data_IF_025593628927
#
_entry.id   IF_025593628927
#
_cell.length_a   1.000
_cell.length_b   1.000
_cell.length_c   1.000
_cell.angle_alpha   90.00
_cell.angle_beta   90.00
_cell.angle_gamma   90.00
#
_symmetry.space_group_name_H-M   'P 1'
#
loop_
_entity.id
_entity.type
_entity.pdbx_description
1 polymer ?
#
# COMPACT_ATOMS: atom_id res chain seq x y z
N UNK A 1 -3.81 -24.17 -16.68
CA UNK A 1 -1.85 -23.98 -16.88
C UNK A 1 -1.55 -22.84 -17.21
N UNK A 2 -0.42 -21.96 -17.14
CA UNK A 2 -0.36 -20.86 -18.36
C UNK A 2 1.01 -21.09 -19.21
N UNK A 3 0.63 -20.96 -20.60
CA UNK A 3 0.99 -21.34 -21.51
C UNK A 3 1.41 -20.30 -22.43
N UNK A 4 2.84 -19.80 -22.79
CA UNK A 4 3.02 -19.01 -23.73
C UNK A 4 3.02 -19.31 -25.42
N UNK A 5 2.72 -18.21 -25.86
CA UNK A 5 2.89 -18.26 -27.56
C UNK A 5 4.49 -17.93 -28.01
N UNK A 6 4.92 -19.21 -28.15
CA UNK A 6 6.32 -18.59 -28.78
C UNK A 6 6.60 -18.48 -30.20
N UNK A 7 5.22 -18.75 -31.01
CA UNK A 7 5.64 -18.33 -32.30
C UNK A 7 3.87 -18.68 -32.93
N UNK A 8 3.97 -19.40 -34.47
CA UNK A 8 3.15 -20.08 -35.24
C UNK A 8 3.23 -20.59 -36.50
N UNK A 9 2.60 -22.19 -35.94
CA UNK A 9 3.40 -23.25 -37.03
C UNK A 9 2.69 -22.47 -38.97
N UNK A 10 3.34 -23.46 -39.39
CA UNK A 10 2.71 -23.31 -41.19
C UNK A 10 1.12 -22.64 -41.26
N UNK A 11 0.27 -23.55 -40.88
CA UNK A 11 -0.90 -23.10 -40.59
C UNK A 11 -1.27 -21.69 -39.98
N UNK A 12 -0.58 -21.11 -39.54
CA UNK A 12 -0.81 -19.58 -38.83
C UNK A 12 -1.07 -19.93 -37.40
N UNK A 13 -1.61 -21.11 -36.79
CA UNK A 13 -1.58 -21.76 -35.46
C UNK A 13 -1.26 -21.75 -34.41
N UNK A 14 -1.32 -21.08 -33.08
CA UNK A 14 -0.41 -20.55 -32.16
C UNK A 14 0.49 -21.87 -31.84
N UNK A 15 1.97 -21.28 -31.45
CA UNK A 15 2.46 -22.77 -30.48
C UNK A 15 2.73 -22.51 -29.37
N UNK A 16 2.14 -23.17 -28.42
CA UNK A 16 2.20 -22.88 -27.34
C UNK A 16 3.45 -23.72 -26.48
N UNK A 17 4.47 -22.70 -25.42
CA UNK A 17 5.28 -23.49 -24.50
C UNK A 17 4.83 -23.32 -23.14
N UNK A 18 4.54 -24.47 -22.42
CA UNK A 18 5.18 -24.85 -21.02
C UNK A 18 5.92 -24.77 -20.17
N UNK A 19 7.29 -24.53 -20.89
CA UNK A 19 8.23 -24.38 -20.34
C UNK A 19 9.05 -23.12 -19.33
N UNK A 20 9.20 -22.96 -18.59
CA UNK A 20 9.37 -22.09 -17.58
C UNK A 20 10.52 -20.93 -18.10
N UNK A 21 11.62 -21.76 -19.08
CA UNK A 21 11.83 -20.96 -20.01
C UNK A 21 12.20 -19.97 -20.56
N UNK A 22 10.47 -20.51 -21.16
CA UNK A 22 10.18 -19.57 -22.64
C UNK A 22 9.47 -18.35 -21.91
N UNK A 23 8.85 -18.11 -20.83
CA UNK A 23 8.29 -17.47 -19.98
C UNK A 23 8.68 -16.05 -20.03
N UNK A 24 9.62 -16.13 -20.00
CA UNK A 24 10.59 -14.51 -19.94
C UNK A 24 10.95 -14.20 -18.49
N UNK A 25 10.29 -15.01 -17.67
CA UNK A 25 10.36 -14.75 -16.07
C UNK A 25 10.47 -16.16 -15.43
N UNK A 26 11.11 -16.16 -14.10
CA UNK A 26 10.89 -17.30 -13.22
C UNK A 26 9.67 -17.24 -12.12
N UNK A 27 8.82 -18.26 -11.72
CA UNK A 27 8.51 -18.47 -10.63
C UNK A 27 8.79 -17.63 -9.24
N UNK A 28 10.42 -17.99 -9.55
CA UNK A 28 10.88 -17.08 -8.13
C UNK A 28 11.04 -15.86 -8.47
N UNK A 29 11.25 -15.25 -9.18
CA UNK A 29 10.85 -13.64 -9.76
C UNK A 29 9.57 -13.06 -9.14
N UNK A 30 8.22 -14.00 -9.83
CA UNK A 30 7.33 -13.58 -9.64
C UNK A 30 6.96 -13.46 -7.80
N UNK A 31 7.48 -14.62 -7.37
CA UNK A 31 7.60 -14.61 -5.85
C UNK A 31 7.98 -13.86 -4.96
N UNK A 32 9.01 -13.54 -5.34
CA UNK A 32 9.80 -12.02 -4.90
C UNK A 32 9.13 -11.23 -4.75
N UNK A 33 8.38 -10.54 -5.96
CA UNK A 33 7.71 -9.27 -6.18
C UNK A 33 6.48 -9.47 -4.81
N UNK A 34 5.64 -10.74 -5.69
CA UNK A 34 4.66 -10.90 -4.13
C UNK A 34 4.99 -10.45 -3.24
N UNK A 35 6.03 -11.41 -2.57
CA UNK A 35 6.57 -10.86 -1.01
C UNK A 35 6.66 -9.40 -0.78
N UNK A 36 7.55 -8.85 -1.61
CA UNK A 36 7.62 -7.40 -1.61
C UNK A 36 6.39 -6.36 -1.31
N UNK A 37 5.81 -6.89 -2.15
CA UNK A 37 3.91 -6.33 -2.19
C UNK A 37 3.26 -6.78 -0.84
N UNK A 38 3.67 -8.02 -0.11
CA UNK A 38 3.04 -8.06 1.14
C UNK A 38 3.95 -7.39 2.26
N UNK A 39 4.93 -6.98 1.96
CA UNK A 39 5.80 -6.48 2.91
C UNK A 39 5.52 -5.40 2.88
N UNK A 40 4.96 -4.90 2.24
CA UNK A 40 5.18 -3.05 1.88
C UNK A 40 3.46 -2.44 2.12
N UNK A 41 2.56 -3.76 2.15
CA UNK A 41 1.04 -3.30 2.66
C UNK A 41 0.64 -2.92 3.81
N UNK A 42 1.60 -3.62 5.39
CA UNK A 42 0.81 -2.85 5.84
C UNK A 42 1.36 -1.77 6.44
N UNK A 43 2.27 -1.01 6.06
CA UNK A 43 2.88 0.39 5.84
C UNK A 43 1.86 1.39 4.78
N UNK A 44 1.23 0.97 4.23
CA UNK A 44 0.38 1.11 2.76
C UNK A 44 -0.75 1.33 4.20
N UNK A 45 -1.25 0.63 4.87
CA UNK A 45 -2.58 0.35 5.11
C UNK A 45 -2.42 1.43 6.20
N UNK A 46 -1.53 1.38 7.13
CA UNK A 46 -1.35 2.42 8.15
C UNK A 46 -1.64 3.68 7.72
N UNK A 47 -0.65 4.63 6.62
CA UNK A 47 -0.53 5.71 6.25
C UNK A 47 -2.23 5.91 5.80
N UNK A 48 -2.66 5.08 4.68
CA UNK A 48 -4.43 5.56 4.56
C UNK A 48 -5.22 5.63 5.74
N UNK A 49 -4.82 4.97 7.08
CA UNK A 49 -5.69 5.17 8.16
C UNK A 49 -5.58 6.60 8.98
N UNK A 50 -4.06 6.99 8.76
CA UNK A 50 -3.34 8.54 9.23
C UNK A 50 -4.33 9.04 7.99
N UNK A 51 -4.05 9.16 6.82
CA UNK A 51 -4.93 10.21 5.76
C UNK A 51 -6.18 10.40 6.55
N UNK A 52 -7.23 9.25 6.32
CA UNK A 52 -8.45 9.22 6.88
C UNK A 52 -8.89 10.21 8.51
N UNK A 53 -7.95 9.69 9.48
CA UNK A 53 -8.33 10.78 10.51
C UNK A 53 -7.87 11.88 10.24
N UNK A 54 -6.36 12.34 9.24
CA UNK A 54 -5.72 13.78 9.02
C UNK A 54 -7.33 14.72 8.39
N UNK A 55 -8.00 13.68 7.31
CA UNK A 55 -8.97 14.10 6.58
C UNK A 55 -10.34 14.72 7.62
N UNK A 56 -10.74 13.96 8.19
CA UNK A 56 -12.09 14.25 9.19
C UNK A 56 -11.81 15.39 10.19
N UNK A 57 -10.64 15.84 10.72
CA UNK A 57 -10.12 16.67 11.10
C UNK A 57 -9.37 18.09 10.21
N UNK A 58 -9.78 18.06 9.15
CA UNK A 58 -9.38 18.89 8.08
C UNK A 58 -9.37 20.17 8.48
N UNK A 59 -11.04 20.49 8.72
CA UNK A 59 -11.97 21.63 8.91
C UNK A 59 -10.98 22.39 10.25
N UNK A 60 -10.48 21.66 11.06
CA UNK A 60 -10.42 22.84 11.96
C UNK A 60 -9.17 23.21 11.55
N UNK A 61 -8.36 23.42 10.13
CA UNK A 61 -7.71 24.21 9.71
C UNK A 61 -8.59 25.20 9.31
N UNK A 62 -10.11 25.62 8.74
CA UNK A 62 -10.59 26.11 8.26
C UNK A 62 -10.13 27.86 8.73
N UNK A 63 -10.74 29.01 8.03
CA UNK A 63 -9.88 30.61 8.12
C UNK A 63 -10.90 30.79 9.01
N UNK A 64 -12.17 30.12 9.41
CA UNK A 64 -13.39 30.40 10.60
C UNK A 64 -13.38 29.84 11.54
N UNK A 65 -12.17 29.49 12.13
CA UNK A 65 -11.98 28.42 13.57
C UNK A 65 -9.98 28.99 13.64
N UNK A 66 -10.11 29.29 15.14
CA UNK A 66 -9.24 28.99 15.58
C UNK A 66 -8.56 27.63 15.96
N UNK A 67 -7.41 27.19 15.81
CA UNK A 67 -7.11 25.96 15.86
C UNK A 67 -6.84 25.93 17.40
N UNK A 68 -7.36 24.83 18.51
CA UNK A 68 -6.67 24.92 19.49
C UNK A 68 -5.41 24.39 19.72
N UNK A 69 -4.40 24.20 20.64
CA UNK A 69 -3.16 23.58 20.70
C UNK A 69 -3.55 22.25 20.60
N UNK A 70 -4.54 21.56 21.85
CA UNK A 70 -5.08 20.05 21.91
C UNK A 70 -5.25 19.45 20.28
N UNK A 71 -5.79 19.98 19.37
CA UNK A 71 -6.17 19.82 18.06
C UNK A 71 -4.64 19.98 17.43
N UNK A 72 -3.93 20.78 17.47
CA UNK A 72 -2.66 20.79 16.92
C UNK A 72 -1.65 19.55 17.08
N UNK A 73 -2.02 19.58 18.43
CA UNK A 73 -1.18 18.23 18.79
C UNK A 73 -1.45 16.77 18.19
N UNK A 74 -2.87 16.99 18.46
CA UNK A 74 -3.38 15.16 17.75
C UNK A 74 -3.13 15.43 16.39
N UNK A 75 -3.18 16.20 15.81
CA UNK A 75 -3.04 16.07 14.34
C UNK A 75 -1.41 16.06 13.76
N UNK A 76 -0.37 16.62 14.59
CA UNK A 76 0.80 16.43 14.80
C UNK A 76 1.27 14.87 15.58
N UNK A 77 0.51 14.18 16.43
CA UNK A 77 0.74 12.46 16.61
C UNK A 77 0.52 11.90 15.61
N UNK A 78 -0.77 12.07 15.02
CA UNK A 78 -1.16 11.28 14.02
C UNK A 78 0.21 11.02 12.58
N UNK A 79 0.45 12.41 12.61
CA UNK A 79 1.65 12.15 11.11
C UNK A 79 2.55 11.47 11.94
N UNK A 80 3.33 11.38 13.19
CA UNK A 80 4.43 11.08 13.78
C UNK A 80 3.91 9.87 14.02
N UNK A 81 2.75 8.99 13.89
CA UNK A 81 2.75 7.33 14.16
C UNK A 81 3.52 7.08 13.18
N UNK A 82 3.82 7.23 12.07
CA UNK A 82 4.79 6.23 10.91
C UNK A 82 6.18 6.64 11.34
N UNK A 83 6.80 6.87 12.62
CA UNK A 83 8.20 7.17 12.59
C UNK A 83 8.03 6.31 13.88
N UNK A 84 7.06 5.19 14.79
CA UNK A 84 6.71 4.49 15.50
C UNK A 84 6.17 3.06 14.93
N UNK A 85 5.57 3.31 14.60
CA UNK A 85 4.07 1.98 14.54
C UNK A 85 4.87 1.50 12.55
N UNK A 86 4.47 0.32 12.36
CA UNK A 86 5.00 0.14 10.88
C UNK A 86 4.01 -1.04 10.35
N UNK A 87 2.77 -0.96 11.29
CA UNK A 87 1.59 -1.55 10.72
C UNK A 87 0.41 -1.50 11.51
N UNK A 88 -1.00 -2.02 11.33
CA UNK A 88 -2.17 -1.49 11.80
C UNK A 88 -2.22 -2.31 13.00
N UNK A 89 -1.66 -3.36 13.30
CA UNK A 89 -1.52 -4.30 13.88
C UNK A 89 -0.95 -3.71 15.47
N UNK A 90 -0.15 -2.71 15.73
CA UNK A 90 1.02 -2.32 16.91
C UNK A 90 0.94 -0.85 16.65
N UNK A 91 -0.42 -0.51 16.14
CA UNK A 91 -0.32 1.79 16.42
C UNK A 91 -1.48 1.48 17.61
N UNK A 92 -1.10 2.45 18.05
CA UNK A 92 -1.82 2.83 19.17
C UNK A 92 -2.17 4.32 19.15
N UNK A 93 -3.52 5.18 18.84
CA UNK A 93 -4.15 6.11 17.99
C UNK A 93 -4.06 7.18 19.24
N UNK A 94 -3.84 8.58 18.91
CA UNK A 94 -4.40 9.49 19.68
C UNK A 94 -5.63 9.54 19.99
N UNK A 95 -6.00 9.89 21.18
CA UNK A 95 -7.40 10.48 21.70
C UNK A 95 -8.18 11.82 20.91
N UNK A 96 -8.69 11.93 20.08
CA UNK A 96 -9.20 13.23 19.42
C UNK A 96 -9.27 14.20 20.75
N UNK A 97 -8.99 15.16 20.70
CA UNK A 97 -9.82 15.94 21.41
C UNK A 97 -11.33 16.42 21.24
N UNK A 98 -11.93 17.07 22.12
CA UNK A 98 -13.07 18.01 21.98
C UNK A 98 -12.63 19.35 20.95
#
# INVERSE_FOLDING_TARGET
MFRKVTGADSSGSAIESSKPSDWGTTWSAVKAKADEIKAAEPMKLLRAERDSRLAVTDWWASSDLTMSDKRKEYRQSLRDITEVATSLDHVTWPTKPE
#
